data_IF_459830557221
#
_entry.id   IF_459830557221
#
_cell.length_a   1.000
_cell.length_b   1.000
_cell.length_c   1.000
_cell.angle_alpha   90.00
_cell.angle_beta   90.00
_cell.angle_gamma   90.00
#
_symmetry.space_group_name_H-M   'P 1'
#
loop_
_entity.id
_entity.type
_entity.pdbx_description
1 polymer ?
#
# COMPACT_ATOMS: atom_id res chain seq x y z
N UNK A 1 -7.21 -3.71 -12.92
CA UNK A 1 -6.76 -4.55 -11.79
C UNK A 1 -5.78 -4.35 -10.44
N UNK A 2 -5.18 -2.56 -10.65
CA UNK A 2 -5.14 -1.82 -9.42
C UNK A 2 -6.46 -1.12 -8.51
N UNK A 3 -6.94 -0.91 -9.70
CA UNK A 3 -8.13 -0.26 -8.83
C UNK A 3 -9.39 -1.64 -8.19
N UNK A 4 -8.88 -2.57 -8.91
CA UNK A 4 -9.87 -3.70 -7.94
C UNK A 4 -8.85 -4.47 -6.64
N UNK A 5 -7.83 -4.25 -6.60
CA UNK A 5 -6.77 -4.61 -5.66
C UNK A 5 -7.66 -4.09 -4.33
N UNK A 6 -7.93 -3.15 -4.39
CA UNK A 6 -8.89 -2.39 -3.42
C UNK A 6 -9.39 -3.15 -2.07
N UNK A 7 -10.20 -4.09 -2.95
CA UNK A 7 -11.48 -4.97 -2.00
C UNK A 7 -10.19 -5.89 -0.78
N UNK A 8 -8.75 -5.78 -1.38
CA UNK A 8 -8.09 -6.76 -0.70
C UNK A 8 -7.03 -5.72 0.25
N UNK A 9 -7.56 -4.21 0.41
CA UNK A 9 -6.14 -3.41 0.93
C UNK A 9 -7.29 -2.70 2.25
N UNK A 10 -6.23 -2.37 3.13
CA UNK A 10 -6.23 -2.17 4.37
C UNK A 10 -7.03 -1.16 4.88
N UNK A 11 -7.35 -0.02 3.81
CA UNK A 11 -8.10 0.67 4.54
C UNK A 11 -9.69 0.20 3.78
N UNK A 12 -10.33 -0.61 3.01
CA UNK A 12 -11.06 -0.70 2.40
C UNK A 12 -11.93 -1.88 3.66
N UNK A 13 -10.70 -2.87 3.86
CA UNK A 13 -11.29 -4.27 4.90
C UNK A 13 -12.06 -3.39 6.34
N UNK A 14 -10.97 -1.76 6.79
CA UNK A 14 -11.15 -0.81 7.71
C UNK A 14 -12.50 -0.71 7.89
N UNK A 15 -12.67 -0.28 6.45
CA UNK A 15 -14.35 0.36 6.79
C UNK A 15 -15.77 -0.82 6.88
N UNK A 16 -15.41 -1.89 7.21
CA UNK A 16 -16.21 -2.85 7.47
C UNK A 16 -16.45 -3.18 9.00
N UNK A 17 -14.78 -2.85 9.78
CA UNK A 17 -14.64 -3.02 10.90
C UNK A 17 -15.42 -2.70 12.11
N UNK A 18 -16.65 -2.17 12.45
CA UNK A 18 -17.76 -2.05 13.62
C UNK A 18 -18.55 -3.22 13.05
N UNK A 19 -18.77 -3.45 11.85
CA UNK A 19 -19.88 -4.97 11.50
C UNK A 19 -19.30 -6.01 11.88
N UNK A 20 -18.20 -5.79 11.43
CA UNK A 20 -17.31 -7.59 11.52
C UNK A 20 -17.33 -7.69 13.25
N UNK A 21 -16.60 -6.95 13.62
CA UNK A 21 -16.54 -7.01 15.25
C UNK A 21 -17.55 -7.32 16.22
N UNK A 22 -18.86 -6.26 15.60
CA UNK A 22 -20.40 -6.69 16.31
C UNK A 22 -20.86 -7.79 15.82
N UNK A 23 -20.58 -8.74 14.92
CA UNK A 23 -20.74 -9.89 14.30
C UNK A 23 -20.47 -11.09 15.04
N UNK A 24 -19.18 -11.05 15.27
CA UNK A 24 -18.23 -11.94 15.77
C UNK A 24 -17.86 -11.57 17.23
N UNK A 25 -17.93 -10.59 17.91
CA UNK A 25 -17.87 -10.52 19.40
C UNK A 25 -16.40 -10.30 19.71
N UNK A 26 -15.79 -9.32 18.57
CA UNK A 26 -14.26 -9.09 18.71
C UNK A 26 -13.96 -7.90 19.25
N UNK A 27 -12.69 -7.91 19.93
CA UNK A 27 -11.97 -6.82 20.54
C UNK A 27 -11.75 -6.62 19.16
N UNK A 28 -11.01 -4.79 19.34
CA UNK A 28 -10.22 -4.25 18.27
C UNK A 28 -8.70 -4.89 17.97
N UNK A 29 -8.16 -5.30 18.90
CA UNK A 29 -7.19 -5.62 19.07
C UNK A 29 -7.59 -7.02 18.25
N UNK A 30 -8.39 -8.28 18.64
CA UNK A 30 -8.38 -9.30 18.04
C UNK A 30 -8.84 -8.81 16.45
N UNK A 31 -9.26 -7.86 16.26
CA UNK A 31 -9.86 -7.85 15.06
C UNK A 31 -8.22 -7.78 13.96
N UNK A 32 -7.62 -6.97 14.74
CA UNK A 32 -6.40 -6.19 14.14
C UNK A 32 -5.82 -7.63 13.86
N UNK A 33 -5.39 -8.75 14.85
CA UNK A 33 -4.50 -9.92 15.18
C UNK A 33 -5.20 -10.66 13.50
N UNK A 34 -6.48 -11.12 13.53
CA UNK A 34 -7.06 -11.62 12.30
C UNK A 34 -6.44 -10.97 11.12
N UNK A 35 -6.64 -10.07 11.21
CA UNK A 35 -5.72 -9.20 9.53
C UNK A 35 -4.64 -9.47 9.64
N UNK A 36 -3.82 -8.98 10.61
CA UNK A 36 -2.30 -9.34 10.44
C UNK A 36 -2.05 -10.50 9.98
N UNK A 37 -2.54 -12.25 10.88
CA UNK A 37 -2.32 -13.29 10.32
C UNK A 37 -2.72 -13.78 8.91
N UNK A 38 -3.67 -13.33 8.35
CA UNK A 38 -3.90 -13.37 6.93
C UNK A 38 -3.06 -12.65 6.23
N UNK A 39 -2.56 -11.23 6.53
CA UNK A 39 -1.56 -10.35 6.10
C UNK A 39 -0.36 -11.12 5.78
N UNK A 40 -0.03 -11.82 7.20
CA UNK A 40 1.47 -12.54 6.80
C UNK A 40 1.26 -13.60 5.99
N UNK A 41 0.22 -14.72 5.88
CA UNK A 41 -0.04 -15.96 5.25
C UNK A 41 -0.32 -15.26 3.92
N UNK A 42 -0.30 -14.19 3.46
CA UNK A 42 -0.75 -13.47 2.00
C UNK A 42 0.66 -13.54 1.67
N UNK A 43 1.74 -13.23 2.33
CA UNK A 43 2.85 -12.01 1.89
C UNK A 43 3.82 -13.78 1.71
N UNK A 44 4.17 -14.58 3.02
CA UNK A 44 4.29 -15.89 2.49
C UNK A 44 3.93 -16.74 1.21
N UNK A 45 2.68 -16.77 0.92
CA UNK A 45 2.27 -17.24 -0.19
C UNK A 45 2.42 -16.62 -1.21
N UNK A 46 2.67 -15.62 -1.56
CA UNK A 46 2.67 -14.57 -2.87
C UNK A 46 4.01 -14.88 -3.83
N UNK A 47 5.23 -15.22 -2.58
CA UNK A 47 6.48 -15.64 -3.23
C UNK A 47 6.36 -16.86 -4.57
N UNK A 48 5.85 -17.47 -4.03
CA UNK A 48 5.34 -18.98 -4.86
C UNK A 48 4.48 -18.56 -5.85
N UNK A 49 3.22 -18.10 -5.73
CA UNK A 49 1.63 -17.84 -6.27
C UNK A 49 2.14 -16.43 -7.03
N UNK A 50 2.62 -15.37 -7.09
CA UNK A 50 3.29 -14.46 -7.63
C UNK A 50 4.27 -14.64 -8.60
N UNK A 51 4.75 -16.54 -8.96
CA UNK A 51 5.59 -16.27 -10.29
C UNK A 51 5.39 -16.97 -10.96
N UNK A 52 3.62 -17.69 -10.95
CA UNK A 52 2.80 -17.92 -12.19
C UNK A 52 2.55 -16.89 -13.30
N UNK A 53 2.63 -15.77 -12.85
CA UNK A 53 2.32 -14.55 -14.48
C UNK A 53 3.65 -14.77 -14.94
N UNK A 54 4.48 -15.77 -15.14
CA UNK A 54 5.86 -16.11 -15.65
C UNK A 54 5.85 -17.73 -16.24
N UNK A 55 4.45 -18.43 -16.01
CA UNK A 55 4.61 -19.51 -16.68
C UNK A 55 3.20 -19.26 -17.17
N UNK A 56 1.96 -18.68 -17.39
CA UNK A 56 0.67 -18.55 -18.12
C UNK A 56 0.54 -17.15 -18.46
N UNK A 57 -0.10 -17.32 -19.33
CA UNK A 57 -0.71 -16.17 -20.20
C UNK A 57 -1.15 -14.77 -19.08
N UNK A 58 -0.86 -13.35 -19.57
CA UNK A 58 -1.10 -12.23 -18.90
C UNK A 58 -2.98 -12.61 -18.43
N UNK A 59 -3.39 -12.94 -19.28
CA UNK A 59 -4.94 -12.81 -19.96
C UNK A 59 -5.38 -13.91 -18.67
N UNK A 60 -4.93 -14.97 -19.03
CA UNK A 60 -5.43 -16.18 -17.58
C UNK A 60 -5.34 -16.18 -16.50
N UNK A 61 -4.17 -15.47 -16.32
CA UNK A 61 -3.69 -15.17 -14.89
C UNK A 61 -4.39 -13.88 -14.62
N UNK A 62 -4.76 -13.19 -14.87
CA UNK A 62 -5.85 -12.16 -14.59
C UNK A 62 -6.98 -12.36 -14.33
N UNK A 63 -7.94 -12.98 -14.95
CA UNK A 63 -8.95 -13.83 -14.91
C UNK A 63 -9.20 -14.51 -13.51
N UNK A 64 -7.99 -15.80 -13.52
CA UNK A 64 -7.60 -16.67 -12.13
C UNK A 64 -7.70 -15.08 -10.76
N UNK A 65 -7.23 -14.48 -11.22
CA UNK A 65 -6.86 -13.65 -9.86
C UNK A 65 -8.39 -12.73 -9.78
N UNK A 66 -9.08 -12.68 -11.20
CA UNK A 66 -10.61 -11.64 -10.65
C UNK A 66 -11.40 -13.21 -10.18
N UNK A 67 -11.49 -14.08 -10.62
CA UNK A 67 -12.18 -15.24 -9.96
C UNK A 67 -12.12 -15.37 -8.62
N UNK A 68 -10.57 -15.65 -8.12
CA UNK A 68 -9.90 -15.15 -6.81
C UNK A 68 -10.54 -14.42 -5.50
N UNK A 69 -10.12 -13.45 -6.34
CA UNK A 69 -11.46 -11.99 -5.65
C UNK A 69 -12.88 -12.24 -5.18
N UNK A 70 -13.43 -12.81 -6.62
CA UNK A 70 -15.14 -12.90 -6.08
C UNK A 70 -15.00 -13.83 -5.43
N UNK A 71 -14.07 -14.85 -5.27
CA UNK A 71 -14.33 -16.33 -3.89
C UNK A 71 -14.28 -15.95 -2.61
N UNK A 72 -13.52 -15.23 -2.57
CA UNK A 72 -12.22 -14.15 -1.35
C UNK A 72 -13.95 -13.14 -0.85
N UNK A 73 -14.47 -12.02 -1.64
CA UNK A 73 -15.00 -11.68 -0.99
C UNK A 73 -16.68 -12.62 -0.36
N UNK A 74 -16.68 -13.41 -1.33
CA UNK A 74 -17.94 -14.16 -1.09
C UNK A 74 -17.44 -14.77 0.31
N UNK A 75 -16.42 -15.60 0.79
CA UNK A 75 -16.23 -16.16 1.42
C UNK A 75 -16.33 -14.82 2.75
N UNK A 76 -15.69 -13.83 2.58
CA UNK A 76 -15.83 -13.35 3.95
C UNK A 76 -17.38 -12.72 3.91
N UNK A 77 -18.30 -13.03 3.52
CA UNK A 77 -19.93 -12.29 2.99
C UNK A 77 -20.57 -13.49 3.55
N UNK A 78 -20.03 -15.03 3.70
CA UNK A 78 -20.64 -15.95 4.34
C UNK A 78 -20.10 -16.29 5.57
N UNK A 79 -18.98 -15.82 5.82
CA UNK A 79 -18.38 -16.17 7.19
C UNK A 79 -19.22 -16.21 8.21
N UNK A 80 -18.93 -17.93 8.78
CA UNK A 80 -20.18 -18.17 9.57
C UNK A 80 -19.34 -17.74 11.33
N UNK A 81 -17.78 -17.82 11.27
CA UNK A 81 -17.48 -18.02 12.73
C UNK A 81 -15.78 -17.65 12.04
N UNK A 82 -15.28 -16.99 13.72
CA UNK A 82 -14.15 -16.69 13.45
C UNK A 82 -12.94 -17.02 12.88
N UNK A 83 -12.95 -18.67 13.00
CA UNK A 83 -11.90 -19.23 12.17
C UNK A 83 -11.91 -19.29 10.49
N UNK A 84 -13.05 -19.39 9.85
CA UNK A 84 -13.42 -19.25 8.84
C UNK A 84 -13.08 -17.81 8.67
N UNK A 85 -13.64 -17.08 8.85
CA UNK A 85 -13.10 -14.89 9.14
C UNK A 85 -11.59 -15.12 8.98
N UNK A 86 -10.77 -15.91 9.78
CA UNK A 86 -9.86 -15.60 9.22
C UNK A 86 -8.69 -16.06 8.15
N UNK A 87 -9.52 -17.39 7.51
CA UNK A 87 -9.30 -17.71 6.29
C UNK A 87 -9.86 -16.85 5.03
N UNK A 88 -11.32 -16.07 5.38
CA UNK A 88 -11.49 -15.11 4.12
C UNK A 88 -10.36 -13.88 4.58
N UNK A 89 -10.08 -13.58 5.02
CA UNK A 89 -9.09 -12.67 5.28
C UNK A 89 -8.20 -12.46 4.52
N UNK A 90 -7.21 -13.72 4.90
CA UNK A 90 -6.35 -14.48 4.05
C UNK A 90 -6.10 -14.45 2.33
N UNK A 91 -7.69 -14.96 2.17
CA UNK A 91 -7.46 -15.00 0.96
C UNK A 91 -8.05 -13.26 -0.02
N UNK A 92 -8.70 -12.57 1.00
CA UNK A 92 -8.72 -11.28 0.77
C UNK A 92 -7.86 -10.53 0.25
N UNK A 93 -6.82 -10.44 1.37
CA UNK A 93 -5.49 -10.12 1.27
C UNK A 93 -4.82 -10.62 0.15
N UNK A 94 -4.87 -12.35 0.04
CA UNK A 94 -3.50 -12.64 -1.34
C UNK A 94 -4.58 -11.99 -2.63
N UNK A 95 -5.65 -12.50 -2.89
CA UNK A 95 -6.37 -12.02 -3.97
C UNK A 95 -6.18 -10.18 -3.98
N UNK A 96 -6.26 -9.74 -3.28
CA UNK A 96 -6.57 -8.42 -3.77
C UNK A 96 -5.37 -7.73 -3.87
N UNK A 97 -4.74 -7.32 -2.56
CA UNK A 97 -3.72 -6.74 -2.09
C UNK A 97 -2.00 -7.47 -2.96
N UNK A 98 -2.04 -9.07 -3.05
CA UNK A 98 -1.03 -9.82 -3.49
C UNK A 98 -1.19 -9.76 -4.89
N UNK A 99 -1.89 -10.54 -5.35
CA UNK A 99 -2.09 -11.08 -6.81
C UNK A 99 -2.38 -10.18 -7.65
N UNK A 100 -4.04 -9.17 -7.43
CA UNK A 100 -4.32 -8.22 -8.03
C UNK A 100 -3.25 -6.71 -8.24
N UNK A 101 -1.92 -6.49 -7.50
CA UNK A 101 -1.73 -5.63 -7.48
C UNK A 101 -0.14 -6.12 -8.10
N UNK A 102 0.35 -7.50 -7.91
CA UNK A 102 1.02 -7.98 -8.64
C UNK A 102 1.02 -7.96 -10.46
N UNK A 103 -0.03 -8.19 -10.61
CA UNK A 103 -0.58 -8.42 -11.65
C UNK A 103 -0.44 -6.77 -12.74
N UNK A 104 -1.43 -5.93 -12.13
CA UNK A 104 -1.35 -4.68 -12.17
C UNK A 104 -0.57 -4.00 -12.54
N UNK A 105 1.22 -4.48 -11.61
CA UNK A 105 2.41 -3.80 -12.23
C UNK A 105 3.20 -4.77 -13.27
N UNK A 106 3.25 -5.46 -12.57
CA UNK A 106 4.23 -6.84 -13.49
C UNK A 106 3.49 -7.08 -15.04
N UNK A 107 2.12 -6.68 -14.73
CA UNK A 107 1.46 -7.00 -16.55
C UNK A 107 1.80 -6.01 -17.36
N UNK A 108 2.03 -4.66 -16.79
CA UNK A 108 2.28 -3.82 -17.69
C UNK A 108 4.20 -3.63 -18.33
N UNK A 109 4.97 -3.92 -17.10
CA UNK A 109 6.63 -4.20 -17.53
C UNK A 109 6.61 -5.32 -18.14
N UNK A 110 5.79 -6.27 -18.86
CA UNK A 110 5.78 -7.27 -19.26
C UNK A 110 5.47 -6.67 -20.79
N UNK A 111 4.51 -5.81 -20.83
CA UNK A 111 3.85 -5.64 -22.08
C UNK A 111 4.38 -4.31 -22.82
N UNK A 112 4.59 -3.31 -22.27
CA UNK A 112 5.11 -2.09 -22.45
C UNK A 112 6.88 -2.05 -22.67
N UNK A 113 7.31 -2.47 -23.72
CA UNK A 113 8.93 -2.58 -22.83
C UNK A 113 9.24 -1.20 -23.48
N UNK A 114 9.18 -0.52 -24.51
CA UNK A 114 9.76 0.48 -25.05
C UNK A 114 9.17 2.20 -24.30
N UNK A 115 8.10 1.76 -22.82
CA UNK A 115 7.09 3.18 -22.33
C UNK A 115 6.86 1.96 -20.67
N UNK A 116 7.76 1.07 -20.17
CA UNK A 116 7.57 0.62 -18.85
C UNK A 116 6.99 1.67 -17.91
N UNK A 117 7.88 2.72 -17.70
CA UNK A 117 7.40 3.57 -16.49
C UNK A 117 6.33 4.13 -16.94
N UNK A 118 5.85 4.85 -18.21
CA UNK A 118 4.66 5.52 -18.46
C UNK A 118 3.54 4.36 -17.97
N UNK A 119 4.08 3.74 -18.61
CA UNK A 119 2.53 2.50 -18.56
C UNK A 119 2.62 1.61 -17.01
N UNK A 120 3.04 1.52 -16.50
CA UNK A 120 3.75 1.45 -15.06
C UNK A 120 2.38 2.71 -14.22
N UNK A 121 3.03 3.90 -14.11
CA UNK A 121 2.43 5.04 -13.46
C UNK A 121 1.04 5.14 -13.78
N UNK A 122 0.56 4.86 -14.83
CA UNK A 122 -0.94 5.10 -15.19
C UNK A 122 -1.30 3.73 -14.75
N UNK A 123 -1.24 2.60 -14.79
CA UNK A 123 -1.63 1.53 -14.07
C UNK A 123 -1.78 1.65 -12.33
N UNK A 124 -1.06 2.13 -12.11
CA UNK A 124 -0.59 2.68 -10.89
C UNK A 124 -1.87 3.53 -10.03
N UNK A 125 -2.28 4.29 -10.75
CA UNK A 125 -3.13 5.56 -10.90
C UNK A 125 -4.40 5.11 -10.07
N UNK A 126 -4.50 3.48 -10.44
CA UNK A 126 -5.76 2.78 -10.23
C UNK A 126 -5.71 2.68 -8.64
N UNK A 127 -4.87 2.61 -7.66
CA UNK A 127 -4.42 3.10 -6.54
C UNK A 127 -5.20 3.75 -5.34
N UNK A 128 -5.01 5.14 -6.12
CA UNK A 128 -5.09 6.04 -5.34
C UNK A 128 -6.60 6.50 -5.72
N UNK A 129 -6.99 6.10 -6.51
CA UNK A 129 -8.93 6.32 -7.53
C UNK A 129 -9.06 5.75 -6.60
N UNK A 130 -9.21 3.88 -6.30
CA UNK A 130 -10.13 3.14 -5.47
C UNK A 130 -10.05 3.62 -4.55
N UNK A 131 -8.75 3.99 -3.40
CA UNK A 131 -9.15 4.64 -2.85
C UNK A 131 -10.03 5.97 -2.03
N UNK A 132 -9.83 6.96 -3.44
CA UNK A 132 -10.42 8.02 -3.08
C UNK A 132 -12.03 7.80 -3.56
N UNK A 133 -12.23 6.66 -4.40
CA UNK A 133 -14.13 6.45 -4.84
C UNK A 133 -14.75 5.68 -3.78
N UNK A 134 -14.09 4.26 -3.58
CA UNK A 134 -14.39 3.71 -3.09
C UNK A 134 -15.12 3.61 -1.73
N UNK A 135 -14.42 4.15 -0.68
CA UNK A 135 -15.32 4.59 0.57
C UNK A 135 -16.43 4.73 0.43
N UNK A 136 -16.81 6.02 -0.31
CA UNK A 136 -18.00 6.78 -0.13
C UNK A 136 -19.00 5.58 -1.03
N UNK A 137 -18.63 5.32 -1.62
CA UNK A 137 -19.49 3.61 -2.24
C UNK A 137 -19.92 2.92 -1.12
N UNK A 138 -18.74 2.26 -0.22
CA UNK A 138 -19.12 1.24 0.36
C UNK A 138 -19.39 1.18 1.84
N UNK A 139 -19.37 2.52 2.00
CA UNK A 139 -20.07 2.74 3.87
C UNK A 139 -21.50 3.27 3.44
N UNK A 140 -22.12 4.00 2.14
CA UNK A 140 -23.38 4.11 1.59
C UNK A 140 -23.92 2.92 1.43
N UNK A 141 -23.19 1.79 1.26
CA UNK A 141 -24.03 0.30 0.63
C UNK A 141 -23.88 -0.37 1.66
N UNK A 142 -22.72 0.06 2.73
CA UNK A 142 -23.06 -1.00 4.35
C UNK A 142 -24.51 -0.19 4.59
N UNK A 143 -24.40 0.83 5.43
CA UNK A 143 -25.72 1.82 5.94
C UNK A 143 -26.93 1.24 5.28
N UNK A 144 -26.89 1.06 3.70
CA UNK A 144 -28.21 0.75 2.82
C UNK A 144 -28.74 -0.81 2.96
N UNK A 145 -27.68 -2.13 3.10
CA UNK A 145 -27.67 -3.07 2.60
C UNK A 145 -27.61 -4.10 3.68
N UNK A 146 -26.36 -3.35 4.41
CA UNK A 146 -25.71 -4.41 5.16
C UNK A 146 -24.32 -4.76 4.52
N UNK A 147 -23.62 -5.42 5.86
CA UNK A 147 -22.20 -5.25 5.29
C UNK A 147 -21.69 -6.71 4.53
N UNK A 148 -22.50 -7.84 4.69
CA UNK A 148 -22.70 -8.88 4.37
C UNK A 148 -23.06 -9.00 2.58
N UNK A 149 -23.75 -7.95 2.75
CA UNK A 149 -24.84 -7.84 1.23
C UNK A 149 -24.01 -7.36 0.26
N UNK A 150 -22.87 -5.62 1.13
CA UNK A 150 -21.98 -5.37 0.35
C UNK A 150 -20.97 -5.82 -0.23
N UNK A 151 -20.62 -7.11 0.62
CA UNK A 151 -19.43 -7.85 -0.16
C UNK A 151 -19.70 -8.29 -1.63
N UNK A 152 -21.36 -8.98 -1.20
CA UNK A 152 -21.97 -10.08 -2.23
C UNK A 152 -21.61 -9.24 -3.24
N UNK A 153 -22.32 -7.58 -3.56
CA UNK A 153 -22.66 -6.75 -4.75
C UNK A 153 -20.56 -6.86 -5.03
N UNK A 154 -20.20 -6.31 -4.28
CA UNK A 154 -18.50 -6.45 -4.75
C UNK A 154 -18.35 -7.78 -5.48
N UNK A 155 -18.89 -9.05 -4.65
CA UNK A 155 -18.67 -9.86 -6.23
C UNK A 155 -19.14 -10.02 -7.37
N UNK A 156 -21.00 -9.39 -7.17
CA UNK A 156 -21.21 -8.90 -8.54
C UNK A 156 -20.52 -8.12 -9.62
N UNK A 157 -20.09 -7.28 -9.31
CA UNK A 157 -18.97 -6.54 -10.12
C UNK A 157 -18.17 -6.95 -10.04
N UNK A 158 -17.20 -7.61 -9.45
CA UNK A 158 -15.88 -8.20 -9.51
C UNK A 158 -16.27 -9.48 -11.04
N UNK A 159 -17.78 -9.75 -10.93
CA UNK A 159 -17.89 -10.98 -12.15
C UNK A 159 -18.29 -10.24 -13.16
N UNK A 160 -19.45 -9.50 -13.10
CA UNK A 160 -19.93 -8.53 -14.31
C UNK A 160 -19.63 -7.70 -14.90
N UNK A 161 -18.30 -6.70 -14.30
CA UNK A 161 -17.96 -5.85 -14.44
C UNK A 161 -16.35 -5.91 -14.85
N UNK A 162 -15.38 -5.94 -13.86
CA UNK A 162 -14.11 -6.14 -13.54
C UNK A 162 -13.57 -7.32 -14.83
N UNK A 163 -14.07 -8.50 -14.59
CA UNK A 163 -13.65 -9.88 -15.22
C UNK A 163 -14.14 -9.85 -16.53
N UNK A 164 -14.93 -9.25 -16.75
CA UNK A 164 -15.37 -8.88 -19.13
C UNK A 164 -14.67 -8.16 -19.22
N UNK A 165 -14.21 -6.63 -18.75
CA UNK A 165 -13.49 -5.45 -18.98
C UNK A 165 -12.12 -6.26 -19.06
N UNK A 166 -11.26 -7.24 -18.08
CA UNK A 166 -10.36 -7.19 -18.22
C UNK A 166 -9.81 -8.26 -19.31
N UNK A 167 -10.64 -9.62 -19.85
CA UNK A 167 -10.81 -10.12 -20.87
C UNK A 167 -11.20 -9.57 -21.82
N UNK A 168 -11.92 -8.30 -21.94
CA UNK A 168 -12.18 -7.12 -23.50
C UNK A 168 -10.54 -6.62 -23.47
N UNK A 169 -10.50 -6.07 -22.56
CA UNK A 169 -8.94 -5.19 -22.86
C UNK A 169 -7.51 -6.47 -22.98
N UNK A 170 -7.63 -7.41 -22.32
CA UNK A 170 -6.62 -8.51 -23.21
C UNK A 170 -6.81 -9.39 -24.35
N UNK A 171 -7.93 -9.12 -24.85
CA UNK A 171 -8.27 -9.99 -26.30
C UNK A 171 -6.93 -10.01 -27.25
N UNK A 172 -6.29 -8.79 -27.24
CA UNK A 172 -5.34 -8.15 -28.33
C UNK A 172 -3.80 -8.58 -27.70
N UNK A 173 -3.65 -9.06 -26.87
CA UNK A 173 -2.42 -9.20 -26.30
C UNK A 173 -2.07 -10.76 -26.67
N UNK A 174 -2.90 -11.61 -26.99
CA UNK A 174 -2.43 -12.78 -27.26
C UNK A 174 -1.66 -12.79 -28.65
N UNK A 175 -1.78 -12.27 -29.50
CA UNK A 175 -0.77 -11.76 -30.67
C UNK A 175 0.67 -11.44 -30.68
N UNK A 176 0.99 -10.65 -30.01
CA UNK A 176 2.31 -9.83 -29.42
C UNK A 176 3.09 -10.30 -29.00
N UNK A 177 3.10 -11.42 -28.23
CA UNK A 177 4.20 -12.51 -27.27
C UNK A 177 5.33 -13.38 -28.64
N UNK A 178 5.13 -12.94 -29.66
CA UNK A 178 6.54 -13.99 -30.25
C UNK A 178 6.90 -13.03 -30.98
N UNK A 179 7.43 -12.10 -31.23
CA UNK A 179 8.13 -11.09 -31.40
C UNK A 179 9.19 -10.86 -30.18
N UNK A 180 10.49 -12.31 -30.10
CA UNK A 180 11.29 -12.27 -29.27
C UNK A 180 12.43 -11.23 -29.97
N UNK A 181 12.86 -9.82 -29.49
CA UNK A 181 13.86 -9.43 -30.06
C UNK A 181 15.11 -9.92 -29.93
N UNK A 182 15.64 -11.34 -30.98
CA UNK A 182 16.71 -11.08 -30.75
C UNK A 182 18.19 -10.05 -30.68
N UNK A 183 18.58 -9.73 -29.76
CA UNK A 183 19.74 -9.57 -29.55
C UNK A 183 19.88 -7.72 -29.99
N UNK A 184 19.81 -7.18 -29.54
CA UNK A 184 19.97 -6.06 -29.35
C UNK A 184 20.80 -4.67 -28.38
N UNK A 185 22.25 -5.03 -28.48
CA UNK A 185 22.82 -4.70 -26.92
C UNK A 185 22.14 -2.81 -27.40
N UNK A 186 21.84 -2.71 -26.17
CA UNK A 186 21.89 -1.61 -25.62
C UNK A 186 23.09 -0.78 -25.38
N UNK A 187 23.43 -0.15 -25.94
CA UNK A 187 25.09 0.85 -25.97
C UNK A 187 24.33 1.88 -25.06
N UNK A 188 24.12 2.14 -24.12
CA UNK A 188 23.78 3.12 -23.22
C UNK A 188 25.39 3.08 -22.44
N UNK A 189 26.57 2.86 -23.05
CA UNK A 189 27.70 3.52 -22.31
C UNK A 189 28.07 4.51 -22.01
N UNK A 190 27.31 5.57 -20.72
CA UNK A 190 27.63 6.40 -20.17
C UNK A 190 28.94 5.90 -19.30
N UNK A 191 30.34 6.99 -19.16
CA UNK A 191 31.23 5.98 -18.57
C UNK A 191 30.96 6.02 -17.21
N UNK A 192 31.07 4.94 -16.66
CA UNK A 192 30.58 4.80 -14.95
C UNK A 192 31.82 4.10 -14.31
N UNK A 193 32.63 4.88 -13.87
CA UNK A 193 34.07 4.30 -13.02
C UNK A 193 32.91 3.01 -12.29
N UNK A 194 33.93 1.94 -12.17
CA UNK A 194 33.51 1.09 -12.14
C UNK A 194 33.22 1.15 -9.55
N UNK A 195 31.83 1.67 -9.87
CA UNK A 195 31.16 1.83 -8.12
C UNK A 195 30.90 0.96 -7.80
N UNK A 196 31.63 0.47 -6.63
CA UNK A 196 31.71 -0.86 -5.55
C UNK A 196 29.74 -0.82 -5.46
N UNK A 197 28.78 -1.86 -5.82
CA UNK A 197 27.90 -1.81 -5.64
C UNK A 197 27.46 -3.07 -5.20
N UNK A 198 27.02 -2.80 -3.54
CA UNK A 198 27.35 -3.74 -2.08
C UNK A 198 25.98 -4.54 -2.60
N UNK A 199 26.41 -5.59 -2.55
CA UNK A 199 24.98 -7.28 -2.22
C UNK A 199 24.02 -7.15 -0.91
N UNK A 200 23.00 -7.65 -1.32
CA UNK A 200 21.91 -7.49 -0.02
C UNK A 200 22.95 -7.77 1.30
N UNK A 201 23.98 -8.92 1.35
CA UNK A 201 24.91 -9.03 2.52
C UNK A 201 25.70 -8.14 3.22
N UNK A 202 26.60 -7.10 2.41
CA UNK A 202 27.08 -6.30 2.35
C UNK A 202 26.13 -5.13 2.84
N UNK A 203 25.51 -4.69 2.07
CA UNK A 203 24.72 -3.50 2.62
C UNK A 203 23.74 -3.35 4.48
N UNK A 204 23.53 -4.32 4.18
CA UNK A 204 23.50 -5.09 6.06
C UNK A 204 24.08 -5.31 7.01
N UNK A 205 25.48 -5.37 6.67
CA UNK A 205 26.58 -4.75 7.18
C UNK A 205 26.98 -3.58 7.80
N UNK A 206 26.18 -2.56 7.04
CA UNK A 206 26.64 -1.10 6.75
C UNK A 206 25.77 -0.57 7.84
N UNK A 207 25.80 0.46 8.71
CA UNK A 207 24.84 1.27 9.52
C UNK A 207 24.07 1.90 8.82
N UNK A 208 24.49 2.59 7.46
CA UNK A 208 23.20 3.69 6.75
C UNK A 208 22.22 2.48 6.37
N UNK A 209 21.81 1.61 6.25
CA UNK A 209 20.32 0.44 6.02
C UNK A 209 19.57 0.84 7.20
N UNK A 210 19.93 0.28 8.46
CA UNK A 210 19.28 0.31 10.21
C UNK A 210 18.88 2.09 9.85
N UNK A 211 19.71 3.50 9.55
CA UNK A 211 19.37 4.65 10.19
C UNK A 211 18.14 4.69 9.01
N UNK A 212 18.08 3.96 7.81
CA UNK A 212 17.17 4.71 6.89
C UNK A 212 15.87 3.89 7.38
N UNK A 213 15.88 2.40 7.85
CA UNK A 213 14.74 1.53 7.85
C UNK A 213 13.67 2.10 8.67
N UNK A 214 13.57 2.89 9.92
CA UNK A 214 12.55 3.26 10.54
C UNK A 214 11.77 4.53 9.90
N UNK A 215 12.80 5.32 8.91
CA UNK A 215 11.97 6.34 8.04
C UNK A 215 10.97 5.12 6.63
N UNK A 216 11.57 4.32 6.20
CA UNK A 216 10.80 3.59 5.62
C UNK A 216 9.42 2.84 5.97
N UNK A 217 9.93 2.21 7.24
CA UNK A 217 8.68 1.43 8.15
C UNK A 217 7.70 2.17 8.58
N UNK A 218 8.28 3.57 8.90
CA UNK A 218 6.45 4.50 9.73
C UNK A 218 5.27 4.62 9.28
N UNK A 219 5.23 4.60 7.91
CA UNK A 219 4.12 4.85 6.71
C UNK A 219 3.47 3.64 6.79
N UNK A 220 4.20 2.30 6.64
CA UNK A 220 4.08 1.31 6.29
C UNK A 220 3.17 0.77 7.49
N UNK A 221 3.46 1.03 8.88
CA UNK A 221 3.07 0.85 10.31
C UNK A 221 1.82 1.91 10.27
N UNK A 222 1.74 3.66 10.73
CA UNK A 222 1.36 4.38 11.01
C UNK A 222 -0.26 4.17 10.21
N UNK A 223 0.03 4.45 8.46
CA UNK A 223 -0.90 4.27 7.30
C UNK A 223 -1.94 3.54 7.85
N UNK A 224 -1.05 2.13 7.98
CA UNK A 224 -1.74 1.37 7.73
C UNK A 224 -2.85 0.87 9.29
N UNK A 225 -2.00 1.06 10.61
CA UNK A 225 -2.74 0.90 11.68
C UNK A 225 -4.47 1.81 11.90
N UNK A 226 -4.07 3.34 11.47
CA UNK A 226 -4.79 4.22 11.58
C UNK A 226 -5.95 3.90 10.03
N UNK A 227 -5.21 3.92 8.71
CA UNK A 227 -6.70 3.12 8.03
C UNK A 227 -8.22 1.85 8.06
N UNK A 228 -6.90 1.47 9.11
CA UNK A 228 -7.43 -0.24 9.64
C UNK A 228 -8.90 0.10 10.54
N UNK A 229 -8.24 1.09 11.49
CA UNK A 229 -9.09 1.51 12.59
C UNK A 229 -9.68 3.08 12.18
N UNK A 230 -9.70 3.29 11.13
CA UNK A 230 -10.09 4.74 11.11
C UNK A 230 -11.61 5.18 11.58
N UNK A 231 -11.91 3.64 11.33
CA UNK A 231 -13.86 4.35 11.90
C UNK A 231 -13.91 4.33 13.58
N UNK A 232 -12.76 3.48 14.20
CA UNK A 232 -12.87 3.78 15.61
C UNK A 232 -12.12 5.36 16.24
N UNK A 233 -11.36 5.66 15.36
CA UNK A 233 -10.48 6.76 15.77
C UNK A 233 -11.44 7.85 15.30
N UNK A 234 -12.18 8.01 14.04
CA UNK A 234 -13.10 9.34 14.16
C UNK A 234 -14.41 9.26 15.12
N UNK A 235 -14.51 8.08 16.02
CA UNK A 235 -15.62 8.46 17.05
C UNK A 235 -14.90 9.06 17.81
N UNK A 236 -13.75 8.79 18.33
CA UNK A 236 -13.23 8.70 19.81
C UNK A 236 -12.77 10.77 19.07
N UNK A 237 -12.92 11.27 17.85
CA UNK A 237 -13.00 12.39 17.51
C UNK A 237 -13.92 12.72 17.36
N UNK A 238 -15.36 12.19 17.55
CA UNK A 238 -17.01 12.64 17.11
C UNK A 238 -17.22 12.63 15.98
N UNK A 239 -15.87 12.39 15.10
CA UNK A 239 -16.20 13.26 13.28
C UNK A 239 -17.18 12.00 12.81
N UNK A 240 -18.47 13.05 12.52
CA UNK A 240 -18.97 11.68 11.33
C UNK A 240 -18.42 11.18 10.15
N UNK A 241 -18.91 9.81 9.99
CA UNK A 241 -18.36 8.74 8.96
C UNK A 241 -18.16 9.58 7.58
N UNK A 242 -18.89 10.44 7.32
CA UNK A 242 -19.36 11.19 6.10
C UNK A 242 -17.86 12.06 5.88
N UNK A 243 -17.26 12.61 6.74
CA UNK A 243 -16.08 13.56 6.84
C UNK A 243 -14.95 12.50 6.64
N UNK A 244 -14.73 11.17 6.91
CA UNK A 244 -13.75 10.08 6.90
C UNK A 244 -14.05 9.77 5.37
N UNK A 245 -15.05 9.17 5.03
CA UNK A 245 -15.33 8.90 3.52
C UNK A 245 -14.97 9.85 2.60
N UNK A 246 -15.62 10.76 2.66
CA UNK A 246 -15.22 11.88 1.97
C UNK A 246 -13.88 12.16 1.73
N UNK A 247 -13.04 12.49 3.12
CA UNK A 247 -11.91 12.67 2.99
C UNK A 247 -10.58 11.94 2.41
N UNK A 248 -11.29 10.45 1.74
CA UNK A 248 -10.31 9.45 1.42
C UNK A 248 -10.48 10.10 -0.46
N UNK A 249 -11.50 10.85 -0.44
CA UNK A 249 -11.22 11.65 -1.93
C UNK A 249 -9.99 12.30 -2.12
N UNK A 250 -10.15 13.05 -1.06
CA UNK A 250 -8.69 14.32 -1.22
C UNK A 250 -7.36 13.52 -0.85
N UNK A 251 -7.63 12.62 -0.03
CA UNK A 251 -6.72 11.20 -0.07
C UNK A 251 -5.93 10.73 -1.14
N UNK A 252 -7.15 10.73 -2.28
CA UNK A 252 -6.50 10.19 -3.57
C UNK A 252 -6.07 11.59 -4.27
N UNK A 253 -6.57 12.09 -4.28
CA UNK A 253 -6.27 13.35 -5.12
C UNK A 253 -4.92 14.26 -4.87
N UNK A 254 -4.66 14.05 -3.32
CA UNK A 254 -3.28 14.54 -3.06
C UNK A 254 -2.36 13.28 -3.51
N UNK A 255 -2.56 12.44 -3.51
CA UNK A 255 -1.60 11.25 -3.73
C UNK A 255 -0.99 11.43 -5.25
N UNK A 256 -1.82 11.35 -5.97
CA UNK A 256 -1.69 12.05 -7.27
C UNK A 256 -0.58 12.94 -7.86
N UNK A 257 -1.49 14.01 -7.03
CA UNK A 257 -0.71 15.44 -7.45
C UNK A 257 0.51 15.42 -7.51
N UNK A 258 0.67 14.99 -6.03
CA UNK A 258 2.06 14.65 -5.07
C UNK A 258 2.93 13.83 -5.87
N UNK A 259 2.56 13.05 -6.23
CA UNK A 259 3.29 11.94 -6.39
C UNK A 259 4.18 12.51 -8.21
N UNK A 260 3.26 13.21 -9.03
CA UNK A 260 3.29 13.88 -10.50
C UNK A 260 4.57 14.63 -10.47
N UNK A 261 4.26 15.72 -9.05
CA UNK A 261 5.08 17.02 -8.46
C UNK A 261 6.06 16.51 -8.15
N UNK A 262 6.41 15.65 -7.52
CA UNK A 262 7.93 15.27 -7.30
C UNK A 262 9.06 14.81 -8.00
N UNK A 263 8.12 14.31 -9.04
CA UNK A 263 9.02 13.88 -9.83
C UNK A 263 9.86 14.43 -10.66
N UNK A 264 9.88 15.25 -11.23
CA UNK A 264 10.87 16.51 -11.78
C UNK A 264 11.41 17.42 -10.83
N UNK A 265 11.45 17.27 -9.93
CA UNK A 265 12.01 18.06 -8.81
C UNK A 265 13.46 16.94 -8.33
N UNK A 266 13.44 15.25 -8.01
CA UNK A 266 13.76 14.47 -7.69
C UNK A 266 15.07 14.08 -9.01
N UNK A 267 14.91 14.24 -10.15
CA UNK A 267 15.45 14.40 -11.34
C UNK A 267 16.42 15.25 -10.84
N UNK A 268 16.28 16.28 -10.53
CA UNK A 268 17.00 17.52 -10.71
C UNK A 268 18.22 17.67 -9.74
N UNK A 269 17.50 17.15 -8.32
CA UNK A 269 17.71 17.61 -6.92
C UNK A 269 18.74 16.37 -5.95
N UNK A 270 18.22 14.99 -7.06
CA UNK A 270 18.54 14.05 -6.18
C UNK A 270 16.96 13.50 -5.25
N UNK A 271 17.09 12.49 -5.17
CA UNK A 271 15.70 11.61 -4.00
C UNK A 271 16.47 11.95 -2.96
N UNK A 272 17.81 11.51 -2.44
CA UNK A 272 18.47 11.50 -0.86
C UNK A 272 17.98 12.86 -0.16
N UNK A 273 17.85 13.89 -1.00
CA UNK A 273 17.98 15.22 -0.43
C UNK A 273 16.02 15.18 0.63
N UNK A 274 15.19 14.99 -0.78
CA UNK A 274 14.13 14.41 -0.09
C UNK A 274 13.40 13.82 0.27
N UNK A 275 13.84 12.59 1.02
CA UNK A 275 13.72 11.28 1.48
C UNK A 275 13.46 11.67 3.15
N UNK A 276 14.14 12.34 3.98
CA UNK A 276 14.03 12.48 5.04
C UNK A 276 12.37 13.58 5.38
N UNK A 277 12.47 14.49 4.41
CA UNK A 277 11.44 15.36 4.33
C UNK A 277 10.21 14.97 3.87
N UNK A 278 9.99 13.49 2.92
CA UNK A 278 8.90 13.10 2.57
C UNK A 278 7.79 12.31 3.61
N UNK A 279 8.41 12.72 5.02
CA UNK A 279 7.77 12.50 6.49
C UNK A 279 6.99 13.87 7.08
N UNK A 280 7.68 14.53 6.39
CA UNK A 280 6.76 15.83 6.95
C UNK A 280 5.45 15.77 6.66
N UNK A 281 4.50 15.44 5.84
CA UNK A 281 3.14 15.55 5.65
C UNK A 281 2.27 14.29 6.92
N UNK A 282 2.99 12.86 6.93
CA UNK A 282 2.43 12.69 7.86
C UNK A 282 2.51 13.14 9.17
N UNK A 283 3.72 14.00 9.84
CA UNK A 283 4.03 14.38 10.89
C UNK A 283 2.80 15.12 11.14
N UNK A 284 2.70 16.32 10.17
CA UNK A 284 1.84 17.06 10.32
C UNK A 284 0.21 16.25 10.33
N UNK A 285 0.11 16.07 9.43
CA UNK A 285 -1.40 15.22 9.65
C UNK A 285 -1.55 14.49 10.95
N UNK A 286 -0.49 13.73 11.71
CA UNK A 286 -0.52 13.59 13.22
C UNK A 286 -0.78 14.57 13.95
N UNK A 287 -0.23 15.72 14.13
CA UNK A 287 -0.47 16.71 14.75
C UNK A 287 -1.86 17.23 14.21
N UNK A 288 -2.52 17.62 13.63
CA UNK A 288 -3.82 17.60 12.95
C UNK A 288 -4.85 16.77 13.91
N UNK A 289 -4.39 15.89 13.62
CA UNK A 289 -5.46 14.52 14.26
C UNK A 289 -4.90 14.75 16.03
N UNK A 290 -4.22 15.34 16.41
CA UNK A 290 -4.10 15.56 18.17
C UNK A 290 -5.31 16.77 18.59
N UNK A 291 -5.18 17.40 17.69
CA UNK A 291 -5.14 18.91 18.00
C UNK A 291 -6.26 19.87 18.08
N UNK A 292 -6.88 19.27 16.84
CA UNK A 292 -8.32 19.67 16.31
C UNK A 292 -9.38 18.44 16.48
N UNK A 293 -10.50 19.08 17.03
CA UNK A 293 -11.58 18.44 16.71
C UNK A 293 -12.67 18.67 15.95
N UNK A 294 -12.66 19.41 15.58
CA UNK A 294 -13.85 19.87 14.32
C UNK A 294 -13.91 18.75 12.83
N UNK A 295 -14.86 18.50 12.37
CA UNK A 295 -14.87 17.14 11.80
C UNK A 295 -14.39 17.81 10.16
N UNK A 296 -14.01 19.31 9.94
CA UNK A 296 -13.59 19.66 8.52
C UNK A 296 -11.68 19.06 8.31
N UNK A 297 -11.17 18.96 10.01
CA UNK A 297 -9.55 19.16 10.09
C UNK A 297 -9.49 17.52 9.63
N UNK A 298 -10.45 16.29 9.68
CA UNK A 298 -10.68 14.96 8.95
C UNK A 298 -9.80 14.96 7.28
N UNK A 299 -10.13 15.79 6.69
CA UNK A 299 -9.76 16.37 5.29
C UNK A 299 -8.79 16.78 5.01
N UNK A 300 -8.42 17.76 5.79
CA UNK A 300 -6.69 17.86 6.01
C UNK A 300 -5.56 17.11 6.28
N UNK A 301 -6.12 15.93 7.70
CA UNK A 301 -5.34 15.17 7.89
C UNK A 301 -5.22 13.58 6.91
N UNK A 302 -6.49 13.85 6.21
CA UNK A 302 -6.67 12.78 5.24
C UNK A 302 -5.71 13.41 3.68
N UNK A 303 -5.71 14.57 3.44
CA UNK A 303 -4.97 15.21 2.61
C UNK A 303 -3.46 15.01 2.46
N UNK A 304 -2.76 15.51 3.98
CA UNK A 304 -1.70 15.49 4.21
C UNK A 304 -0.78 13.92 4.06
N UNK A 305 -1.93 12.83 4.94
CA UNK A 305 -1.22 11.26 4.81
C UNK A 305 -1.45 11.26 3.12
N UNK A 306 -1.80 11.83 2.08
CA UNK A 306 -2.45 11.50 1.11
C UNK A 306 -0.59 11.90 0.23
N UNK A 307 -0.65 13.31 0.70
CA UNK A 307 0.91 13.75 -0.01
C UNK A 307 2.21 12.99 0.21
N UNK A 308 1.89 12.43 1.54
CA UNK A 308 3.05 11.80 2.15
C UNK A 308 3.16 10.68 1.29
N UNK A 309 2.13 9.83 1.54
CA UNK A 309 1.95 8.99 0.48
C UNK A 309 2.22 8.96 -1.04
N UNK A 310 1.97 9.92 -2.03
CA UNK A 310 2.57 10.45 -3.29
C UNK A 310 4.05 10.77 -3.27
N UNK A 311 4.25 11.23 -2.32
CA UNK A 311 5.67 11.94 -2.39
C UNK A 311 6.57 10.05 -2.17
N UNK A 312 6.28 9.67 -1.38
CA UNK A 312 7.29 8.36 -0.63
C UNK A 312 7.07 7.11 -1.80
N UNK A 313 5.83 7.09 -3.02
CA UNK A 313 5.78 6.84 -3.78
C UNK A 313 7.07 6.94 -4.69
N UNK A 314 7.18 7.57 -5.04
CA UNK A 314 8.26 8.11 -5.81
C UNK A 314 9.48 8.07 -6.02
N UNK A 315 9.76 8.31 -4.37
CA UNK A 315 11.27 9.11 -3.49
C UNK A 315 11.82 7.76 -3.51
N UNK A 316 10.83 7.09 -2.77
CA UNK A 316 11.52 5.63 -2.05
C UNK A 316 12.51 4.56 -3.09
N UNK A 317 11.66 4.13 -4.43
CA UNK A 317 12.55 3.15 -5.25
C UNK A 317 14.07 4.21 -5.53
N UNK A 318 13.76 5.84 -5.75
CA UNK A 318 14.94 6.16 -6.70
C UNK A 318 16.19 6.11 -5.33
N UNK A 319 15.36 6.51 -4.25
CA UNK A 319 16.43 6.69 -3.08
C UNK A 319 17.03 5.63 -2.37
N UNK A 320 16.78 4.06 -2.64
CA UNK A 320 17.26 3.17 -2.60
C UNK A 320 18.15 2.61 -3.48
N UNK A 321 18.02 3.08 -4.86
CA UNK A 321 18.91 3.11 -6.01
C UNK A 321 19.93 4.04 -5.89
N UNK A 322 20.07 5.24 -5.64
CA UNK A 322 21.12 6.34 -4.85
C UNK A 322 21.87 5.95 -4.11
N UNK A 323 21.50 5.02 -2.71
CA UNK A 323 22.12 4.73 -1.54
C UNK A 323 23.03 3.56 -2.16
N UNK A 324 22.60 2.44 -2.73
CA UNK A 324 23.03 0.99 -3.28
C UNK A 324 23.22 0.72 -4.30
N UNK A 325 23.26 1.85 -5.41
CA UNK A 325 23.56 1.11 -6.78
C UNK A 325 22.02 0.72 -7.68
N UNK A 326 22.66 -0.10 -8.79
CA UNK A 326 21.33 -0.79 -9.85
C UNK A 326 21.92 -1.76 -9.80
N UNK A 327 23.07 -2.54 -9.63
CA UNK A 327 22.63 -3.87 -9.72
C UNK A 327 22.60 -5.00 -8.89
N UNK A 328 22.62 -4.47 -7.74
CA UNK A 328 21.63 -5.69 -6.81
C UNK A 328 20.34 -4.95 -6.20
N UNK A 329 19.69 -4.33 -7.01
CA UNK A 329 18.42 -3.47 -6.35
C UNK A 329 17.61 -4.09 -6.17
N UNK A 330 17.13 -4.99 -6.76
CA UNK A 330 16.06 -6.07 -6.38
C UNK A 330 16.17 -7.05 -5.05
N UNK A 331 17.09 -7.15 -5.16
CA UNK A 331 17.51 -8.04 -3.97
C UNK A 331 17.38 -7.38 -2.33
N UNK A 332 17.97 -5.98 -2.25
CA UNK A 332 17.92 -4.78 -1.17
C UNK A 332 16.32 -4.15 -1.20
N UNK A 333 15.33 -3.81 -2.32
CA UNK A 333 13.98 -3.56 -2.51
C UNK A 333 13.18 -4.57 -1.74
N UNK A 334 13.66 -5.80 -2.23
CA UNK A 334 12.67 -7.36 -1.74
C UNK A 334 12.72 -7.18 -0.06
N UNK A 335 13.91 -7.11 0.19
CA UNK A 335 13.79 -7.11 1.84
C UNK A 335 13.21 -5.75 2.39
N UNK A 336 13.54 -4.65 1.72
CA UNK A 336 13.01 -3.81 2.92
C UNK A 336 11.35 -3.97 2.36
N UNK A 337 10.48 -3.69 1.27
CA UNK A 337 9.70 -4.47 0.66
C UNK A 337 9.20 -5.37 2.03
N UNK A 338 9.57 -6.68 2.07
CA UNK A 338 9.15 -7.58 3.35
C UNK A 338 9.18 -6.75 4.95
N UNK A 339 10.55 -6.43 5.01
CA UNK A 339 9.98 -5.34 6.21
C UNK A 339 8.51 -4.01 6.17
N UNK A 340 8.17 -3.78 5.46
CA UNK A 340 6.94 -2.86 5.17
C UNK A 340 5.74 -3.90 5.04
N UNK A 341 5.90 -4.93 4.78
CA UNK A 341 5.01 -5.92 4.81
C UNK A 341 4.66 -6.17 6.68
N UNK A 342 5.74 -6.63 7.21
CA UNK A 342 5.69 -7.12 8.39
C UNK A 342 5.35 -5.31 9.32
N UNK A 343 5.86 -4.74 9.07
CA UNK A 343 5.38 -3.35 9.97
C UNK A 343 4.00 -3.22 9.44
N UNK A 344 3.26 -3.40 8.62
CA UNK A 344 2.10 -2.76 8.04
C UNK A 344 1.02 -4.04 8.34
N UNK A 345 1.61 -5.44 8.58
CA UNK A 345 0.85 -6.17 9.58
C UNK A 345 0.74 -6.22 11.04
N UNK A 346 1.73 -5.23 11.35
CA UNK A 346 1.71 -5.58 13.03
C UNK A 346 0.80 -4.34 13.33
N UNK A 347 1.17 -3.47 12.30
CA UNK A 347 0.07 -1.91 12.80
C UNK A 347 -1.73 -2.01 13.29
N UNK A 348 -2.12 -2.71 12.98
CA UNK A 348 -3.86 -2.79 13.62
C UNK A 348 -3.75 -3.43 14.54
N UNK A 349 -3.47 -4.31 14.75
CA UNK A 349 -3.48 -5.13 16.00
C UNK A 349 -2.38 -4.50 17.63
N UNK A 350 -1.70 -3.46 17.24
CA UNK A 350 -1.21 -2.71 18.12
C UNK A 350 -1.58 -1.36 18.67
N UNK A 351 -2.98 -0.91 17.35
CA UNK A 351 -3.60 0.41 17.76
C UNK A 351 -4.79 -0.16 18.18
N UNK A 352 -5.38 -1.82 17.65
CA UNK A 352 -6.43 -1.77 17.90
C UNK A 352 -6.26 -2.55 20.13
N UNK A 353 -5.42 -3.23 20.35
CA UNK A 353 -4.99 -3.43 21.62
C UNK A 353 -4.85 -1.82 22.21
N UNK A 354 -4.52 -1.10 22.34
CA UNK A 354 -4.17 0.55 22.95
C UNK A 354 -5.92 0.88 22.54
N UNK A 355 -6.52 0.93 21.74
CA UNK A 355 -7.73 1.07 21.93
C UNK A 355 -9.12 0.41 22.85
N UNK A 356 -8.68 -1.10 22.86
CA UNK A 356 -9.24 -2.09 23.80
C UNK A 356 -9.14 -1.76 25.10
N UNK A 357 -8.13 -1.25 25.24
CA UNK A 357 -7.09 -0.31 26.98
C UNK A 357 -7.47 0.82 27.38
N UNK A 358 -8.30 1.77 25.63
CA UNK A 358 -8.81 2.90 26.25
C UNK A 358 -7.39 3.91 26.62
N UNK A 359 -6.47 3.58 26.10
CA UNK A 359 -5.63 4.27 25.76
C UNK A 359 -6.19 5.81 24.77
N UNK A 360 -5.85 7.47 25.31
CA UNK A 360 -6.58 7.58 24.90
C UNK A 360 -5.77 8.22 23.65
N UNK A 361 -6.29 8.78 22.21
CA UNK A 361 -5.99 8.76 20.95
C UNK A 361 -4.74 10.23 21.29
N UNK A 362 -4.84 10.84 22.03
CA UNK A 362 -3.51 12.21 22.27
C UNK A 362 -2.24 11.24 22.63
N UNK A 363 -2.42 10.46 23.52
CA UNK A 363 -1.15 9.66 23.79
C UNK A 363 -0.81 8.74 22.83
N UNK A 364 -1.34 7.81 22.02
CA UNK A 364 -0.83 7.33 20.58
C UNK A 364 -0.54 8.26 19.64
N UNK A 365 -1.49 9.16 19.53
CA UNK A 365 -0.83 10.08 18.67
C UNK A 365 0.38 10.62 18.69
N UNK A 366 0.99 11.35 19.88
CA UNK A 366 2.01 11.52 20.74
C UNK A 366 3.66 10.52 20.28
N UNK A 367 3.36 9.10 20.66
CA UNK A 367 4.09 8.27 20.13
C UNK A 367 4.35 7.79 18.72
N UNK A 368 3.45 8.08 18.02
CA UNK A 368 4.01 8.04 16.51
C UNK A 368 4.44 9.17 16.19
N UNK A 369 4.06 10.53 16.68
CA UNK A 369 5.16 12.44 16.02
C UNK A 369 6.12 11.60 16.55
N UNK A 370 6.88 11.28 18.07
CA UNK A 370 7.81 11.04 18.57
C UNK A 370 8.59 10.17 17.39
N UNK A 371 7.95 9.04 17.43
CA UNK A 371 8.46 8.00 15.71
C UNK A 371 9.21 8.71 14.95
N UNK A 372 8.25 9.68 14.17
CA UNK A 372 8.18 10.46 12.94
C UNK A 372 9.52 11.55 12.93
N UNK A 373 9.45 12.18 13.91
CA UNK A 373 10.48 12.81 14.58
C UNK A 373 11.82 12.10 14.32
N UNK A 374 11.86 10.96 15.29
CA UNK A 374 12.68 10.43 15.14
C UNK A 374 13.36 9.52 14.29
N UNK A 375 12.29 9.27 13.08
CA UNK A 375 12.81 8.72 12.18
C UNK A 375 13.28 9.91 11.23
N UNK A 376 12.96 11.22 11.17
CA UNK A 376 13.31 11.99 9.96
C UNK A 376 14.96 12.51 10.33
N UNK A 377 14.98 12.42 11.81
CA UNK A 377 16.45 12.86 12.23
C UNK A 377 17.38 11.96 11.91
N UNK A 378 17.14 10.38 12.14
CA UNK A 378 18.05 9.27 11.51
C UNK A 378 18.46 9.49 10.12
N UNK A 379 17.02 9.81 9.40
CA UNK A 379 17.40 9.86 7.48
C UNK A 379 18.36 10.87 7.97
N UNK A 380 17.51 12.21 8.05
CA UNK A 380 18.97 13.17 8.05
C UNK A 380 20.24 12.71 7.95
N UNK A 381 20.64 12.48 9.36
CA UNK A 381 21.79 11.89 9.67
C UNK A 381 22.61 10.60 8.87
N UNK A 382 21.99 10.27 8.24
CA UNK A 382 22.03 8.58 7.15
C UNK A 382 22.70 9.33 5.81
N UNK A 383 22.10 10.82 5.57
CA UNK A 383 22.50 11.68 4.05
C UNK A 383 23.79 12.31 4.80
N UNK A 384 24.06 12.78 5.98
CA UNK A 384 25.26 13.47 6.41
C UNK A 384 26.49 12.29 6.40
N UNK A 385 26.28 11.14 6.82
CA UNK A 385 27.28 10.33 6.71
C UNK A 385 27.72 9.75 5.42
N UNK A 386 26.98 9.57 4.69
CA UNK A 386 27.30 9.68 3.28
C UNK A 386 28.11 10.45 2.47
N UNK A 387 27.29 11.57 3.13
CA UNK A 387 28.41 12.82 2.52
C UNK A 387 29.84 13.08 2.68
N UNK A 388 30.34 12.24 3.85
CA UNK A 388 31.47 12.76 4.62
C UNK A 388 32.05 11.26 4.16
N UNK A 389 31.45 10.15 3.70
CA UNK A 389 32.15 8.89 2.85
C UNK A 389 32.23 8.84 1.14
N UNK A 390 31.91 9.89 0.83
CA UNK A 390 32.74 10.42 -0.93
C UNK A 390 33.67 11.55 -0.40
#
# INVERSE_FOLDING_TARGET
MACSSSFGQTWFIGLFSPNIESTFNLSHGEWGTIFMIGTLLSAALLTFTGSFIDKISLKYYSVLVCGFLAVACAAIATSPNVMFLVLAIFLLRHAGQGLATHVAVTGMIKHFYKSRGKAVAIATMGFPIGRGVLPILITTSIVAIGWRETYLACVIIIVFIILPTVVFLLKGSLQKSSETPNGSNSAASSFITPRFEPTLKQTLKKPLIYLIIPALLAPSFFDTALSFHILPVAELKSWPVTWITTGYAIYGIATILSSIWIGPIIDKVGSKYYFAYSLIPYLLGLLVLVSFENPIWAWVYLGLFGVGSGLRATIVPVVLSEFYGTQHIGAIRSFVATLGVFASAIGPPTLGFALDQNISISLMTTIAITYFIFSILLALYANLLEKKTK
#
